data_IF_625721598615
#
_entry.id   IF_625721598615
#
_cell.length_a   1.000
_cell.length_b   1.000
_cell.length_c   1.000
_cell.angle_alpha   90.00
_cell.angle_beta   90.00
_cell.angle_gamma   90.00
#
_symmetry.space_group_name_H-M   'P 1'
#
loop_
_entity.id
_entity.type
_entity.pdbx_description
1 polymer ?
#
# COMPACT_ATOMS: atom_id res chain seq x y z
N UNK A 1 -11.15 6.12 33.98
CA UNK A 1 -10.96 4.47 34.55
C UNK A 1 -11.66 3.81 35.45
N UNK A 2 -12.05 2.93 34.91
CA UNK A 2 -12.95 2.30 35.86
C UNK A 2 -12.25 1.27 36.49
N UNK A 3 -11.94 0.63 37.71
CA UNK A 3 -11.34 0.06 38.34
C UNK A 3 -11.88 -1.82 38.58
N UNK A 4 -11.86 -2.46 37.99
CA UNK A 4 -12.23 -4.35 37.94
C UNK A 4 -11.78 -4.34 39.62
N UNK A 5 -12.81 -4.96 40.01
CA UNK A 5 -12.73 -5.41 41.05
C UNK A 5 -13.52 -7.55 40.73
N UNK A 6 -12.11 -7.66 41.22
CA UNK A 6 -12.23 -9.34 41.09
C UNK A 6 -13.25 -10.45 41.53
N UNK A 7 -14.53 -10.10 41.50
CA UNK A 7 -15.94 -10.42 41.91
C UNK A 7 -17.15 -10.13 40.95
N UNK A 8 -16.69 -9.50 39.89
CA UNK A 8 -17.95 -9.24 39.02
C UNK A 8 -17.88 -10.16 38.05
N UNK A 9 -18.99 -11.32 38.11
CA UNK A 9 -19.67 -11.74 36.65
C UNK A 9 -19.63 -11.27 35.45
N UNK A 10 -18.58 -11.91 34.58
CA UNK A 10 -18.89 -11.07 32.93
C UNK A 10 -20.29 -10.60 32.29
N UNK A 11 -20.99 -9.89 32.21
CA UNK A 11 -22.14 -9.94 31.57
C UNK A 11 -22.03 -9.89 29.95
N UNK A 12 -22.33 -10.44 28.75
CA UNK A 12 -22.15 -10.78 27.32
C UNK A 12 -23.73 -10.59 26.90
N UNK A 13 -24.55 -9.97 28.01
CA UNK A 13 -25.46 -9.50 27.43
C UNK A 13 -25.88 -8.23 27.84
N UNK A 14 -26.90 -7.02 27.19
CA UNK A 14 -27.26 -5.83 27.84
C UNK A 14 -26.49 -4.79 27.37
N UNK A 15 -25.92 -4.69 26.41
CA UNK A 15 -23.97 -4.11 25.82
C UNK A 15 -24.81 -3.21 24.92
N UNK A 16 -24.07 -1.92 24.59
CA UNK A 16 -24.27 -1.01 23.95
C UNK A 16 -25.16 0.49 24.62
N UNK A 17 -25.56 1.65 24.07
CA UNK A 17 -26.05 2.45 24.55
C UNK A 17 -27.56 2.41 25.02
N UNK A 18 -28.00 1.25 24.39
CA UNK A 18 -29.75 0.87 24.64
C UNK A 18 -29.93 -0.20 25.54
N UNK A 19 -28.78 -1.03 25.80
CA UNK A 19 -28.51 -2.46 26.85
C UNK A 19 -29.21 -3.46 26.08
N UNK A 20 -29.27 -3.37 24.63
CA UNK A 20 -30.05 -4.85 24.01
C UNK A 20 -28.87 -5.59 23.75
N UNK A 21 -27.54 -5.02 23.57
CA UNK A 21 -26.72 -5.60 22.55
C UNK A 21 -26.22 -7.14 23.05
N UNK A 22 -25.83 -8.03 22.27
CA UNK A 22 -24.86 -9.51 23.10
C UNK A 22 -23.77 -9.18 22.21
N UNK A 23 -22.38 -9.34 23.09
CA UNK A 23 -21.36 -9.25 22.24
C UNK A 23 -19.93 -9.76 23.52
N UNK A 24 -18.92 -9.34 22.93
CA UNK A 24 -17.79 -8.94 24.11
C UNK A 24 -17.50 -7.74 24.46
N UNK A 25 -16.33 -7.37 25.28
CA UNK A 25 -15.85 -5.97 25.43
C UNK A 25 -14.63 -6.47 24.50
N UNK A 26 -14.33 -5.62 23.91
CA UNK A 26 -12.49 -5.48 23.12
C UNK A 26 -11.86 -4.39 23.72
N UNK A 27 -11.50 -5.12 24.77
CA UNK A 27 -10.58 -3.87 25.19
C UNK A 27 -8.76 -4.32 24.72
N UNK A 28 -8.67 -3.11 24.17
CA UNK A 28 -7.46 -2.87 23.14
C UNK A 28 -6.10 -2.44 24.78
N UNK A 29 -6.13 -2.91 25.36
CA UNK A 29 -4.49 -2.88 26.02
C UNK A 29 -3.28 -2.37 25.24
N UNK A 30 -3.01 -1.26 24.95
CA UNK A 30 -1.72 -0.85 24.60
C UNK A 30 -0.79 -0.96 25.62
N UNK A 31 -0.23 -1.97 25.68
CA UNK A 31 1.06 -1.80 27.16
C UNK A 31 1.78 -1.34 26.42
N UNK A 32 2.56 -0.51 27.27
CA UNK A 32 4.18 0.27 26.41
C UNK A 32 5.26 -1.08 26.47
N UNK A 33 5.93 -1.57 25.83
CA UNK A 33 7.07 -2.57 25.77
C UNK A 33 7.48 -3.14 24.21
N UNK A 34 8.46 -3.47 24.34
CA UNK A 34 8.86 -4.01 22.93
C UNK A 34 8.50 -5.58 23.07
N UNK A 35 7.80 -6.21 21.56
CA UNK A 35 7.70 -7.45 21.42
C UNK A 35 8.83 -8.26 21.81
N UNK A 36 8.98 -9.25 22.22
CA UNK A 36 10.09 -10.50 22.25
C UNK A 36 10.53 -10.96 21.30
N UNK A 37 9.81 -10.88 20.08
CA UNK A 37 11.28 -11.19 18.93
C UNK A 37 10.40 -10.02 17.77
N UNK A 38 11.10 -9.20 17.45
CA UNK A 38 10.30 -8.53 15.76
C UNK A 38 11.61 -9.00 14.60
N UNK A 39 11.16 -8.36 13.20
CA UNK A 39 11.84 -8.71 12.11
C UNK A 39 11.95 -7.37 11.22
N UNK A 40 13.37 -7.29 11.00
CA UNK A 40 13.75 -5.95 10.17
C UNK A 40 14.38 -6.74 8.71
N UNK A 41 13.65 -6.47 7.62
CA UNK A 41 14.02 -6.77 6.06
C UNK A 41 14.13 -5.76 5.82
N UNK A 42 15.59 -5.44 4.80
CA UNK A 42 16.05 -4.85 3.82
C UNK A 42 14.98 -4.63 2.68
N UNK A 43 15.25 -3.08 1.99
CA UNK A 43 14.59 -3.35 0.47
C UNK A 43 16.00 -3.69 -0.50
N UNK A 44 15.60 -4.46 -1.42
CA UNK A 44 16.64 -4.68 -2.47
C UNK A 44 17.50 -3.99 -2.26
N UNK A 45 18.84 -4.37 -2.14
CA UNK A 45 20.37 -3.29 -2.26
C UNK A 45 20.85 -3.96 -3.84
N UNK A 46 21.04 -2.87 -4.53
CA UNK A 46 21.78 -3.29 -5.81
C UNK A 46 23.23 -2.91 -5.10
N UNK A 47 24.24 -4.09 -5.66
CA UNK A 47 25.64 -3.72 -5.03
C UNK A 47 26.24 -3.09 -5.96
N UNK A 48 25.94 -2.66 -6.90
CA UNK A 48 26.38 -1.59 -8.01
C UNK A 48 26.65 0.25 -8.19
N UNK A 49 25.45 0.00 -6.34
CA UNK A 49 24.63 1.20 -6.49
C UNK A 49 26.23 1.96 -5.15
N UNK A 50 26.91 2.73 -6.36
CA UNK A 50 28.48 3.52 -5.49
C UNK A 50 27.85 4.35 -4.74
N UNK A 51 28.69 4.47 -3.05
CA UNK A 51 28.48 5.22 -2.76
C UNK A 51 29.23 6.27 -2.88
N UNK A 52 28.40 7.73 -2.33
CA UNK A 52 29.25 9.20 -3.00
C UNK A 52 30.78 9.07 -2.99
N UNK A 53 31.43 8.08 -2.41
CA UNK A 53 32.67 7.75 -1.21
C UNK A 53 33.76 7.53 -2.36
N UNK A 54 33.19 6.86 -3.59
CA UNK A 54 33.66 5.87 -4.57
C UNK A 54 34.75 6.98 -5.41
N UNK A 55 35.92 6.33 -5.66
CA UNK A 55 37.08 7.61 -6.31
C UNK A 55 36.50 7.11 -7.90
N UNK A 56 35.49 8.16 -7.88
CA UNK A 56 34.94 8.24 -9.37
C UNK A 56 36.13 8.80 -10.00
N UNK A 57 37.11 9.09 -10.57
CA UNK A 57 38.63 9.42 -11.41
C UNK A 57 38.31 9.01 -12.48
N UNK A 58 37.45 9.10 -13.52
CA UNK A 58 37.36 8.77 -14.78
C UNK A 58 36.55 8.09 -15.23
N UNK A 59 35.25 7.77 -14.56
CA UNK A 59 33.77 6.97 -15.38
C UNK A 59 33.26 7.83 -16.32
N UNK A 60 33.49 8.13 -17.85
CA UNK A 60 32.61 8.37 -18.53
C UNK A 60 31.09 8.64 -18.68
N UNK A 61 30.60 7.73 -17.94
CA UNK A 61 28.99 7.50 -18.19
C UNK A 61 28.44 7.34 -16.52
N UNK A 62 27.99 7.62 -15.68
CA UNK A 62 27.53 7.79 -14.14
C UNK A 62 26.08 6.98 -14.63
N UNK A 63 25.52 7.24 -15.26
CA UNK A 63 23.92 6.88 -15.43
C UNK A 63 23.44 5.64 -15.72
N UNK A 64 24.76 4.76 -16.50
CA UNK A 64 24.68 3.57 -16.67
C UNK A 64 25.53 2.77 -16.12
N UNK A 65 24.74 1.88 -15.32
CA UNK A 65 25.49 0.65 -14.77
C UNK A 65 26.35 -0.10 -15.55
N UNK A 66 27.59 -0.06 -15.22
CA UNK A 66 28.33 -1.37 -16.28
C UNK A 66 28.11 -2.70 -15.91
N UNK A 67 28.42 -3.15 -16.62
CA UNK A 67 28.56 -4.72 -16.06
C UNK A 67 29.45 -5.46 -15.76
N UNK A 68 29.08 -5.94 -14.48
CA UNK A 68 30.36 -6.44 -13.57
C UNK A 68 29.82 -7.58 -13.24
N UNK A 69 31.17 -8.64 -12.77
CA UNK A 69 31.25 -10.13 -11.87
C UNK A 69 31.51 -9.89 -10.52
N UNK A 70 30.75 -10.21 -9.90
CA UNK A 70 30.60 -10.43 -8.32
C UNK A 70 32.30 -11.19 -7.70
N UNK A 71 32.93 -10.81 -7.31
CA UNK A 71 34.59 -11.91 -7.12
C UNK A 71 34.12 -12.10 -5.62
N UNK A 72 34.04 -10.97 -4.63
CA UNK A 72 33.70 -11.62 -3.24
C UNK A 72 32.67 -10.02 -2.56
N UNK A 73 31.95 -10.61 -1.48
CA UNK A 73 31.34 -9.67 -0.63
C UNK A 73 31.24 -9.77 0.64
N UNK A 74 31.51 -8.42 1.38
CA UNK A 74 31.55 -9.09 2.79
C UNK A 74 30.65 -7.58 3.18
N UNK A 75 30.11 -8.05 4.60
CA UNK A 75 29.56 -7.48 5.73
C UNK A 75 29.60 -6.95 6.71
N UNK A 76 29.42 -5.40 7.43
CA UNK A 76 29.75 -5.31 8.70
C UNK A 76 28.51 -4.15 9.09
N UNK A 77 28.09 -4.88 10.08
CA UNK A 77 26.79 -4.42 10.79
C UNK A 77 27.29 -3.15 12.14
N UNK A 78 26.86 -2.47 12.24
CA UNK A 78 26.59 -1.58 13.48
C UNK A 78 25.46 -1.36 14.33
N UNK A 79 25.43 -2.31 15.20
CA UNK A 79 24.86 -2.06 16.54
C UNK A 79 24.46 -2.24 17.66
N UNK A 80 23.76 -1.83 18.56
CA UNK A 80 23.50 -1.97 20.44
C UNK A 80 22.80 -3.60 20.23
N UNK A 81 23.38 -4.47 20.94
CA UNK A 81 22.66 -5.25 21.82
C UNK A 81 22.69 -5.57 23.84
N UNK A 82 21.42 -4.52 23.88
CA UNK A 82 21.79 -4.43 25.70
C UNK A 82 21.59 -5.66 26.12
N UNK A 83 21.77 -6.22 27.41
CA UNK A 83 22.01 -7.60 28.29
C UNK A 83 20.51 -7.88 28.15
N UNK A 84 20.05 -9.45 27.78
CA UNK A 84 18.88 -9.85 27.85
C UNK A 84 18.50 -9.72 26.14
N UNK A 85 19.08 -9.38 25.53
CA UNK A 85 18.76 -9.05 23.93
C UNK A 85 20.03 -9.70 23.04
N UNK A 86 19.14 -10.21 21.47
CA UNK A 86 20.18 -10.36 20.75
C UNK A 86 19.82 -10.05 19.25
N UNK A 87 20.71 -10.14 19.08
CA UNK A 87 20.38 -9.75 17.20
C UNK A 87 21.09 -11.12 16.29
N UNK A 88 20.16 -11.81 15.18
CA UNK A 88 20.42 -12.88 14.45
C UNK A 88 20.70 -11.84 13.29
N UNK A 89 21.53 -12.02 12.15
CA UNK A 89 21.36 -11.99 10.61
C UNK A 89 21.37 -12.47 10.08
N UNK A 90 21.00 -12.09 8.50
CA UNK A 90 20.62 -13.04 7.48
C UNK A 90 20.83 -12.29 6.21
N UNK A 91 21.14 -12.89 5.21
CA UNK A 91 21.26 -12.45 4.14
C UNK A 91 20.79 -13.46 3.26
N UNK A 92 20.11 -12.49 1.67
CA UNK A 92 19.92 -13.67 0.30
C UNK A 92 20.42 -12.74 -0.57
N UNK A 93 20.91 -13.46 -1.49
CA UNK A 93 21.52 -12.85 -2.93
C UNK A 93 20.71 -13.45 -4.35
N UNK A 94 20.46 -12.41 -5.53
CA UNK A 94 19.94 -12.52 -6.46
C UNK A 94 20.28 -11.65 -7.58
N UNK A 95 19.90 -12.36 -8.59
CA UNK A 95 20.19 -11.86 -10.16
C UNK A 95 18.92 -10.73 -10.90
N UNK A 96 18.04 -10.84 -9.68
CA UNK A 96 17.02 -9.59 -10.45
C UNK A 96 16.93 -8.52 -9.26
N UNK A 97 16.14 -7.19 -9.62
CA UNK A 97 15.84 -6.13 -8.78
C UNK A 97 15.06 -6.35 -7.95
N UNK A 98 14.08 -7.90 -7.81
CA UNK A 98 12.72 -7.81 -7.12
C UNK A 98 13.12 -9.73 -6.96
N UNK A 99 12.46 -10.10 -5.47
CA UNK A 99 12.77 -11.47 -4.92
C UNK A 99 12.01 -12.22 -5.49
N UNK A 100 12.70 -13.25 -6.28
CA UNK A 100 11.93 -14.59 -6.89
C UNK A 100 12.60 -15.52 -6.86
N UNK A 101 12.19 -16.76 -5.88
CA UNK A 101 12.34 -17.55 -5.14
C UNK A 101 13.49 -18.78 -6.32
N UNK A 102 12.86 -18.15 -7.88
CA UNK A 102 13.87 -19.07 -8.96
C UNK A 102 14.62 -18.26 -8.99
N UNK A 103 15.32 -17.17 -8.94
CA UNK A 103 16.81 -16.37 -9.03
C UNK A 103 16.79 -15.99 -7.85
N UNK A 104 16.86 -15.99 -6.75
CA UNK A 104 17.13 -16.34 -5.06
C UNK A 104 17.24 -16.76 -4.52
N UNK A 105 18.42 -16.65 -4.00
CA UNK A 105 18.93 -17.81 -2.50
C UNK A 105 17.81 -17.78 -1.53
N UNK A 106 17.64 -18.70 -0.57
CA UNK A 106 16.95 -18.44 0.79
C UNK A 106 17.83 -18.13 1.49
N UNK A 107 17.75 -17.39 2.76
CA UNK A 107 18.26 -16.63 3.32
C UNK A 107 18.88 -17.81 4.23
N UNK A 108 20.57 -16.95 4.60
CA UNK A 108 21.43 -17.63 4.72
C UNK A 108 22.31 -16.90 5.56
N UNK A 109 23.43 -17.02 6.97
CA UNK A 109 23.68 -16.33 8.03
C UNK A 109 24.25 -15.21 7.27
N UNK A 110 24.61 -14.38 7.58
CA UNK A 110 25.19 -12.99 6.91
C UNK A 110 27.14 -13.22 7.09
N UNK A 111 27.54 -13.91 7.64
CA UNK A 111 28.77 -14.22 7.60
C UNK A 111 29.08 -15.53 6.69
N UNK A 112 28.24 -16.35 6.32
CA UNK A 112 28.73 -17.01 5.38
C UNK A 112 28.24 -17.08 4.00
N UNK A 113 28.90 -16.40 3.31
CA UNK A 113 29.31 -15.42 1.49
C UNK A 113 30.04 -16.81 0.62
N UNK A 114 30.56 -17.51 1.01
CA UNK A 114 31.15 -18.16 0.31
C UNK A 114 30.41 -19.68 -0.42
N UNK A 115 30.06 -19.45 -1.71
CA UNK A 115 29.44 -20.09 -2.78
C UNK A 115 27.95 -20.04 -2.88
N UNK A 116 27.63 -19.03 -2.24
CA UNK A 116 26.32 -18.61 -2.17
C UNK A 116 25.93 -17.79 -3.29
N UNK A 117 26.49 -16.50 -3.66
CA UNK A 117 26.24 -15.50 -4.80
C UNK A 117 25.57 -15.79 -6.17
N UNK A 118 24.32 -15.47 -5.72
CA UNK A 118 23.53 -15.43 -7.46
C UNK A 118 23.18 -13.63 -7.28
N UNK A 119 24.05 -13.30 -8.40
CA UNK A 119 24.29 -11.92 -8.71
C UNK A 119 24.23 -10.74 -7.90
N UNK A 120 23.74 -9.70 -8.48
CA UNK A 120 24.38 -8.15 -7.84
C UNK A 120 23.24 -7.87 -6.89
N UNK A 121 22.14 -8.37 -6.41
CA UNK A 121 21.01 -7.99 -5.63
C UNK A 121 21.23 -8.39 -4.65
N UNK A 122 21.08 -7.80 -3.45
CA UNK A 122 21.40 -8.74 -1.95
C UNK A 122 20.19 -8.14 -1.31
N UNK A 123 19.61 -8.49 0.15
CA UNK A 123 18.96 -8.37 1.17
C UNK A 123 19.18 -8.81 2.11
N UNK A 124 19.13 -7.99 3.34
CA UNK A 124 19.84 -8.66 4.50
C UNK A 124 17.97 -8.69 5.38
N UNK A 125 18.59 -9.52 6.23
CA UNK A 125 17.15 -9.72 7.48
C UNK A 125 18.21 -9.47 8.88
N UNK A 126 17.52 -8.58 9.88
CA UNK A 126 17.72 -8.53 11.49
C UNK A 126 16.37 -9.36 12.11
N UNK A 127 17.10 -10.22 12.59
CA UNK A 127 15.66 -10.99 13.48
C UNK A 127 16.32 -10.34 15.20
N UNK A 128 15.48 -8.95 15.49
CA UNK A 128 16.22 -8.86 16.79
C UNK A 128 14.95 -9.81 18.05
N UNK A 129 15.79 -10.12 18.90
CA UNK A 129 15.02 -10.53 20.16
C UNK A 129 15.27 -9.93 21.38
N UNK A 130 14.62 -9.72 22.14
CA UNK A 130 14.43 -9.42 23.61
C UNK A 130 13.52 -10.43 24.70
N UNK A 131 14.70 -10.39 25.93
CA UNK A 131 13.77 -11.06 27.11
C UNK A 131 13.19 -9.89 28.12
N UNK A 132 13.14 -8.64 27.85
CA UNK A 132 12.39 -7.91 28.53
C UNK A 132 11.70 -7.05 28.22
N UNK A 133 10.50 -6.45 28.33
CA UNK A 133 9.95 -5.82 27.55
C UNK A 133 10.56 -3.75 27.05
N UNK A 134 11.29 -3.67 28.57
CA UNK A 134 11.73 -2.26 28.45
C UNK A 134 13.02 -2.36 27.85
N UNK A 135 13.80 -3.17 26.95
CA UNK A 135 15.15 -3.37 26.45
C UNK A 135 14.80 -3.75 25.01
N UNK A 136 15.66 -3.23 24.04
CA UNK A 136 15.75 -3.91 22.84
C UNK A 136 17.02 -3.51 21.91
N UNK A 137 17.00 -4.78 21.31
CA UNK A 137 18.41 -4.44 20.39
C UNK A 137 18.46 -3.66 19.09
N UNK A 138 19.39 -3.01 18.46
CA UNK A 138 19.19 -1.75 17.62
C UNK A 138 20.20 -2.05 16.63
N UNK A 139 19.87 -1.96 15.60
CA UNK A 139 21.07 -1.55 14.04
C UNK A 139 21.12 -0.27 13.52
N UNK A 140 21.91 0.69 13.95
CA UNK A 140 22.16 1.83 13.09
C UNK A 140 22.66 1.59 11.71
N UNK A 141 23.57 0.81 11.41
CA UNK A 141 24.30 1.16 10.18
C UNK A 141 24.29 -0.34 9.65
N UNK A 142 24.61 -0.44 7.87
CA UNK A 142 25.16 -1.46 7.27
C UNK A 142 25.69 -1.15 6.02
N UNK A 143 27.30 -2.31 6.21
CA UNK A 143 28.06 -1.46 5.10
C UNK A 143 28.20 -2.78 4.37
N UNK A 144 28.30 -2.95 3.04
CA UNK A 144 28.57 -4.07 2.32
C UNK A 144 29.96 -3.53 1.53
N UNK A 145 30.93 -4.44 1.36
CA UNK A 145 32.31 -4.30 0.92
C UNK A 145 32.54 -5.25 -0.54
N UNK A 146 32.04 -4.71 -1.60
CA UNK A 146 32.37 -5.39 -2.59
C UNK A 146 33.54 -5.50 -3.14
N UNK A 147 34.19 -6.68 -3.82
CA UNK A 147 35.30 -6.99 -4.99
C UNK A 147 34.49 -7.52 -6.15
N UNK A 148 34.31 -6.43 -7.18
CA UNK A 148 34.02 -6.89 -8.35
C UNK A 148 34.76 -6.41 -9.40
N UNK A 149 35.01 -7.48 -10.28
CA UNK A 149 35.23 -7.41 -12.07
C UNK A 149 34.94 -6.70 -12.77
N UNK A 150 34.64 -5.29 -13.18
CA UNK A 150 34.28 -4.75 -14.37
C UNK A 150 33.85 -5.43 -15.64
N UNK A 151 33.20 -5.70 -16.66
CA UNK A 151 33.52 -6.23 -17.54
C UNK A 151 32.84 -6.28 -18.88
N UNK A 152 32.49 -4.54 -18.88
CA UNK A 152 32.50 -3.41 -19.84
C UNK A 152 31.04 -3.50 -20.84
N UNK A 153 31.55 -3.17 -21.62
CA UNK A 153 30.97 -2.58 -23.05
C UNK A 153 29.79 -2.28 -23.23
N UNK A 154 29.04 -2.44 -22.01
CA UNK A 154 27.19 -2.13 -22.17
C UNK A 154 26.59 -0.62 -23.10
N UNK A 155 27.90 -0.05 -22.54
CA UNK A 155 27.64 1.57 -22.96
C UNK A 155 27.79 1.78 -24.74
N UNK A 156 28.42 1.20 -25.04
CA UNK A 156 28.69 1.00 -26.57
C UNK A 156 27.12 0.80 -27.38
N UNK A 157 26.76 -0.23 -26.38
CA UNK A 157 25.49 -0.19 -27.09
C UNK A 157 24.11 0.53 -26.87
N UNK A 158 24.16 0.82 -25.20
CA UNK A 158 23.55 1.91 -24.77
C UNK A 158 23.26 2.71 -24.92
N UNK A 159 22.26 3.68 -24.67
CA UNK A 159 22.70 5.26 -24.68
C UNK A 159 21.27 5.88 -24.01
N UNK A 160 21.63 6.56 -22.83
CA UNK A 160 19.96 7.37 -21.89
C UNK A 160 20.20 8.30 -22.96
N UNK A 161 18.88 8.48 -23.42
CA UNK A 161 18.51 9.70 -23.73
C UNK A 161 18.04 10.70 -23.19
N UNK A 162 17.20 10.27 -21.65
CA UNK A 162 17.09 10.90 -21.12
C UNK A 162 16.86 10.17 -19.73
N UNK A 163 17.37 11.13 -18.51
CA UNK A 163 17.17 10.31 -17.26
C UNK A 163 16.07 10.54 -16.55
N UNK A 164 15.91 9.48 -15.54
CA UNK A 164 14.31 9.40 -15.45
C UNK A 164 13.71 10.45 -14.26
N UNK A 165 12.50 10.95 -14.86
CA UNK A 165 11.97 12.40 -14.26
C UNK A 165 12.24 12.24 -13.02
N UNK A 166 12.08 11.42 -12.18
CA UNK A 166 11.81 11.30 -10.46
C UNK A 166 12.91 10.78 -9.85
N UNK A 167 13.06 11.11 -8.50
CA UNK A 167 13.32 10.21 -7.36
C UNK A 167 12.66 9.32 -7.16
N UNK A 168 12.77 7.99 -6.85
CA UNK A 168 11.93 6.76 -6.22
C UNK A 168 12.49 6.64 -5.13
N UNK A 169 11.58 7.86 -4.17
CA UNK A 169 11.09 7.32 -2.70
C UNK A 169 10.42 5.91 -2.37
N UNK A 170 11.14 5.19 -1.68
CA UNK A 170 10.79 3.58 -1.26
C UNK A 170 10.29 4.05 0.54
N UNK A 171 8.73 3.54 0.11
CA UNK A 171 8.33 3.15 1.31
C UNK A 171 9.00 2.30 2.78
N UNK A 172 9.40 3.00 3.74
CA UNK A 172 9.58 2.46 4.98
C UNK A 172 8.20 0.89 5.31
N UNK A 173 7.38 1.06 4.83
CA UNK A 173 6.31 0.30 5.15
C UNK A 173 5.78 -0.85 3.48
N UNK A 174 6.32 -2.17 3.61
CA UNK A 174 6.19 -3.29 2.91
C UNK A 174 4.41 -3.29 2.67
N UNK A 175 4.19 -3.26 0.68
CA UNK A 175 3.48 -2.63 0.11
C UNK A 175 2.81 -4.06 -0.65
N UNK A 176 1.96 -5.13 -0.74
CA UNK A 176 1.74 -6.32 -1.45
C UNK A 176 0.80 -5.65 -2.58
N UNK A 177 1.81 -5.15 -3.95
CA UNK A 177 0.92 -4.93 -5.06
C UNK A 177 0.54 -6.46 -6.04
N UNK A 178 -0.65 -6.52 -6.15
CA UNK A 178 -1.26 -7.26 -7.61
C UNK A 178 -0.50 -7.52 -8.66
N UNK A 179 -0.33 -8.63 -8.85
CA UNK A 179 0.27 -9.20 -10.21
C UNK A 179 -0.52 -8.29 -11.28
N UNK A 180 -0.65 -7.31 -12.32
CA UNK A 180 -1.25 -7.05 -13.57
C UNK A 180 -1.25 -8.42 -14.49
N UNK A 181 -0.47 -9.11 -14.62
CA UNK A 181 -0.36 -10.31 -15.27
C UNK A 181 -0.65 -11.81 -14.25
N UNK A 182 -1.41 -11.75 -13.61
CA UNK A 182 -1.94 -12.94 -12.73
C UNK A 182 -2.80 -13.27 -13.36
N UNK A 183 -3.58 -14.66 -13.78
CA UNK A 183 -4.48 -15.29 -15.02
C UNK A 183 -6.08 -14.55 -14.52
N UNK A 184 -6.32 -14.60 -12.61
CA UNK A 184 -7.13 -13.60 -12.37
C UNK A 184 -7.38 -11.71 -12.86
N UNK A 185 -6.45 -10.96 -12.80
CA UNK A 185 -6.15 -9.64 -13.26
C UNK A 185 -6.34 -9.69 -14.51
N UNK A 186 -5.68 -10.40 -15.54
CA UNK A 186 -5.75 -10.65 -17.24
C UNK A 186 -6.93 -10.78 -17.48
N UNK A 187 -8.05 -11.95 -16.78
CA UNK A 187 -9.68 -12.20 -16.96
C UNK A 187 -10.39 -10.85 -16.37
N UNK A 188 -9.97 -10.20 -15.51
CA UNK A 188 -10.40 -9.50 -14.71
C UNK A 188 -10.71 -7.80 -15.82
N UNK A 189 -9.48 -7.62 -16.39
CA UNK A 189 -9.49 -6.71 -17.46
C UNK A 189 -9.93 -7.18 -18.79
N UNK A 190 -9.91 -8.05 -19.14
CA UNK A 190 -10.18 -8.61 -20.44
C UNK A 190 -11.95 -8.44 -20.16
N UNK A 191 -12.61 -9.21 -19.42
CA UNK A 191 -13.69 -9.66 -19.23
C UNK A 191 -14.75 -8.50 -19.50
N UNK A 192 -14.14 -7.23 -18.84
CA UNK A 192 -14.48 -5.80 -18.42
C UNK A 192 -14.18 -4.82 -19.79
N UNK A 193 -13.15 -5.22 -20.21
CA UNK A 193 -12.63 -4.35 -21.50
C UNK A 193 -11.95 -2.96 -20.91
N UNK A 194 -11.46 -2.97 -19.54
CA UNK A 194 -11.06 -1.88 -18.58
C UNK A 194 -9.68 -0.99 -19.36
N UNK A 195 -9.02 -1.72 -20.48
CA UNK A 195 -7.89 -1.00 -21.57
C UNK A 195 -9.04 -0.11 -22.75
N UNK A 196 -10.25 -0.65 -22.88
CA UNK A 196 -11.07 0.42 -23.67
C UNK A 196 -11.55 1.00 -23.38
N UNK A 197 -12.23 1.09 -21.68
CA UNK A 197 -12.79 2.11 -21.05
C UNK A 197 -11.78 3.38 -20.60
N UNK A 198 -10.75 3.15 -20.41
CA UNK A 198 -9.43 3.78 -20.37
C UNK A 198 -8.70 4.78 -21.42
N UNK A 199 -8.82 4.29 -22.40
CA UNK A 199 -8.29 4.85 -23.88
C UNK A 199 -8.48 6.34 -24.30
N UNK A 200 -9.75 6.72 -23.91
CA UNK A 200 -10.12 8.11 -24.24
C UNK A 200 -9.58 9.40 -23.09
N UNK A 201 -8.54 8.47 -22.30
CA UNK A 201 -8.14 9.35 -21.31
C UNK A 201 -6.25 9.68 -21.76
N UNK A 202 -6.36 11.08 -21.60
CA UNK A 202 -4.92 11.23 -21.86
C UNK A 202 -3.65 11.63 -20.43
N UNK A 203 -4.54 12.02 -19.81
CA UNK A 203 -3.71 11.92 -18.14
C UNK A 203 -3.82 10.43 -17.16
N UNK A 204 -3.38 10.08 -16.24
CA UNK A 204 -3.92 9.19 -15.77
C UNK A 204 -5.09 9.43 -14.55
N UNK A 205 -5.67 10.39 -14.36
CA UNK A 205 -6.56 10.93 -13.92
C UNK A 205 -7.67 10.63 -14.54
N UNK A 206 -7.88 11.22 -16.03
CA UNK A 206 -8.57 11.14 -16.79
C UNK A 206 -9.00 9.54 -17.06
N UNK A 207 -8.13 8.60 -16.90
CA UNK A 207 -8.13 7.04 -16.99
C UNK A 207 -9.02 6.64 -15.61
N UNK A 208 -8.51 7.29 -14.56
CA UNK A 208 -9.19 6.76 -13.42
C UNK A 208 -10.99 7.15 -13.11
N UNK A 209 -10.99 8.46 -13.68
CA UNK A 209 -12.05 8.93 -14.14
C UNK A 209 -12.83 8.15 -14.80
N UNK A 210 -12.95 7.72 -15.67
CA UNK A 210 -13.12 6.89 -17.08
C UNK A 210 -13.90 5.58 -16.48
N UNK A 211 -12.66 4.73 -15.80
CA UNK A 211 -12.96 3.65 -15.04
C UNK A 211 -13.63 3.72 -14.05
N UNK A 212 -13.40 4.70 -13.10
CA UNK A 212 -14.54 5.38 -12.33
C UNK A 212 -15.83 5.55 -12.53
N UNK A 213 -16.12 5.94 -13.45
CA UNK A 213 -17.46 6.28 -13.89
C UNK A 213 -18.45 4.83 -14.32
N UNK A 214 -17.31 4.25 -15.38
CA UNK A 214 -17.77 2.46 -16.08
C UNK A 214 -17.94 1.94 -14.65
N UNK A 215 -17.49 1.76 -13.49
CA UNK A 215 -17.87 1.20 -12.38
C UNK A 215 -19.24 1.24 -11.81
N UNK A 216 -19.22 2.96 -11.30
CA UNK A 216 -20.37 3.42 -10.88
C UNK A 216 -21.71 3.12 -11.45
N UNK A 217 -21.85 3.12 -12.68
CA UNK A 217 -23.09 2.65 -13.48
C UNK A 217 -23.36 1.53 -13.41
N UNK A 218 -22.34 0.47 -13.01
CA UNK A 218 -22.74 -0.98 -12.77
C UNK A 218 -24.30 -1.23 -11.95
N UNK A 219 -23.73 -0.53 -10.90
CA UNK A 219 -24.92 -0.55 -9.87
C UNK A 219 -25.47 0.47 -9.13
N UNK A 220 -26.53 0.64 -8.16
CA UNK A 220 -27.02 1.82 -7.71
C UNK A 220 -26.75 1.95 -6.48
N UNK A 221 -25.75 2.83 -5.75
CA UNK A 221 -25.41 3.24 -4.49
C UNK A 221 -25.16 2.15 -3.74
N UNK A 222 -26.15 2.79 -2.14
CA UNK A 222 -25.99 1.20 -1.38
C UNK A 222 -27.09 0.73 -1.51
N UNK A 223 -26.67 -0.63 -2.14
CA UNK A 223 -27.81 -1.61 -2.27
C UNK A 223 -27.32 -2.96 -1.28
N UNK A 224 -28.41 -3.44 -0.58
CA UNK A 224 -28.27 -4.33 -0.04
C UNK A 224 -28.80 -6.11 -0.68
N UNK A 225 -29.25 -5.60 -2.20
CA UNK A 225 -29.47 -6.99 -2.79
C UNK A 225 -30.52 -7.92 -2.53
N UNK A 226 -31.23 -8.73 -3.14
CA UNK A 226 -32.31 -9.92 -2.77
C UNK A 226 -31.84 -10.35 -1.44
N UNK A 227 -30.46 -11.16 -1.82
CA UNK A 227 -29.96 -11.60 -0.78
C UNK A 227 -28.96 -10.50 0.28
N UNK A 228 -29.09 -10.92 1.54
CA UNK A 228 -27.92 -11.26 2.69
C UNK A 228 -26.72 -11.44 2.58
N UNK A 229 -26.03 -11.19 1.43
CA UNK A 229 -24.44 -11.64 0.92
C UNK A 229 -23.93 -10.38 1.12
N UNK A 230 -22.48 -10.10 1.70
CA UNK A 230 -21.68 -9.39 1.35
C UNK A 230 -20.70 -9.99 0.69
N UNK A 231 -20.31 -9.43 -0.36
CA UNK A 231 -19.12 -9.96 -1.03
C UNK A 231 -18.26 -9.88 -0.51
N UNK A 232 -17.10 -10.64 -1.48
CA UNK A 232 -15.76 -10.22 -0.46
C UNK A 232 -14.96 -9.38 -1.55
N UNK A 233 -13.49 -8.54 -1.35
CA UNK A 233 -13.02 -7.77 -2.23
C UNK A 233 -12.70 -8.39 -3.17
N UNK A 234 -13.31 -8.99 -4.22
CA UNK A 234 -13.42 -9.31 -5.56
C UNK A 234 -14.21 -8.96 -6.20
N UNK A 235 -13.38 -8.20 -7.65
CA UNK A 235 -14.07 -7.46 -8.42
C UNK A 235 -14.90 -8.10 -9.30
N UNK A 236 -14.31 -9.94 -9.75
CA UNK A 236 -15.48 -10.55 -10.30
C UNK A 236 -16.54 -11.09 -9.89
N UNK A 237 -16.58 -11.32 -8.40
CA UNK A 237 -17.79 -11.25 -8.17
C UNK A 237 -18.95 -10.52 -7.93
N UNK A 238 -18.06 -9.12 -7.33
CA UNK A 238 -19.03 -8.12 -7.13
C UNK A 238 -19.51 -7.37 -8.52
N UNK A 239 -18.90 -7.39 -9.72
CA UNK A 239 -19.24 -7.40 -10.79
C UNK A 239 -20.25 -8.35 -11.82
N UNK A 240 -20.49 -9.40 -11.01
CA UNK A 240 -21.36 -10.39 -11.33
C UNK A 240 -22.62 -10.07 -10.47
N UNK A 241 -22.42 -10.01 -9.72
CA UNK A 241 -23.87 -10.09 -8.19
C UNK A 241 -24.41 -8.41 -8.53
N UNK A 242 -23.35 -7.28 -7.81
CA UNK A 242 -24.01 -6.09 -7.41
C UNK A 242 -25.28 -5.71 -8.20
N UNK A 243 -24.32 -5.64 -9.76
CA UNK A 243 -25.69 -5.28 -11.11
C UNK A 243 -27.15 -6.20 -11.22
N UNK A 244 -26.74 -7.01 -10.43
CA UNK A 244 -28.27 -8.10 -10.83
C UNK A 244 -28.86 -8.24 -9.34
N UNK A 245 -28.21 -7.89 -8.67
CA UNK A 245 -28.77 -7.17 -7.16
C UNK A 245 -29.23 -8.58 -6.52
N UNK A 246 -28.08 -9.60 -6.79
CA UNK A 246 -27.96 -10.57 -5.71
C UNK A 246 -27.05 -10.52 -4.37
N UNK A 247 -26.13 -9.70 -4.19
CA UNK A 247 -25.56 -9.03 -3.39
C UNK A 247 -25.35 -7.74 -2.73
N UNK A 248 -24.51 -7.29 -1.47
CA UNK A 248 -24.49 -5.91 -1.16
C UNK A 248 -23.72 -5.35 -2.40
N UNK A 249 -23.86 -4.05 -2.43
CA UNK A 249 -23.05 -3.12 -3.02
C UNK A 249 -22.90 -2.09 -1.89
N UNK A 250 -21.57 -1.67 -1.82
CA UNK A 250 -21.36 0.00 -1.22
C UNK A 250 -20.41 0.47 -1.34
N UNK A 251 -19.95 1.08 -0.85
CA UNK A 251 -18.40 2.32 -0.66
C UNK A 251 -17.51 1.32 -0.78
N UNK A 252 -16.84 0.19 0.03
CA UNK A 252 -16.08 -1.02 0.29
C UNK A 252 -16.15 -1.62 -1.08
N UNK A 253 -17.31 -1.93 -1.59
CA UNK A 253 -17.18 -2.69 -3.07
C UNK A 253 -16.76 -1.94 -4.15
N UNK A 254 -17.23 -0.69 -4.44
CA UNK A 254 -17.27 0.85 -5.45
C UNK A 254 -15.63 0.67 -5.28
N UNK A 255 -14.92 0.89 -4.12
CA UNK A 255 -13.58 1.35 -4.18
C UNK A 255 -12.33 -0.19 -4.13
N UNK A 256 -12.84 -1.45 -3.84
CA UNK A 256 -12.47 -2.72 -4.19
C UNK A 256 -12.55 -3.05 -5.79
N UNK A 257 -13.43 -2.82 -6.60
CA UNK A 257 -13.37 -3.04 -8.04
C UNK A 257 -12.83 -1.71 -8.31
N UNK A 258 -12.53 -0.48 -8.02
CA UNK A 258 -11.81 0.58 -8.89
C UNK A 258 -10.05 -0.11 -8.83
N UNK A 259 -9.69 -0.48 -7.13
CA UNK A 259 -8.25 -0.49 -7.36
C UNK A 259 -8.16 -2.02 -7.69
N UNK A 260 -9.00 -3.13 -8.21
CA UNK A 260 -8.53 -4.38 -8.84
C UNK A 260 -8.37 -3.87 -10.46
N UNK A 261 -9.66 -3.00 -10.61
CA UNK A 261 -9.42 -2.62 -12.04
C UNK A 261 -8.35 -1.74 -12.86
N UNK A 262 -7.74 -1.06 -11.54
CA UNK A 262 -6.11 -0.30 -11.56
C UNK A 262 -5.42 -0.97 -11.93
N UNK A 263 -5.28 -1.68 -11.03
CA UNK A 263 -4.09 -2.68 -10.77
C UNK A 263 -4.15 -3.47 -12.00
N UNK A 264 -5.14 -4.09 -12.18
CA UNK A 264 -5.01 -5.08 -13.51
C UNK A 264 -4.21 -4.51 -15.19
N UNK A 265 -4.76 -3.29 -14.76
CA UNK A 265 -3.88 -2.33 -16.24
C UNK A 265 -2.31 -2.03 -15.26
N UNK A 266 -2.45 -2.18 -14.54
CA UNK A 266 -0.50 -2.11 -13.95
C UNK A 266 -0.53 -0.50 -13.32
N UNK A 267 -1.80 -0.08 -12.78
CA UNK A 267 -1.73 0.99 -12.18
C UNK A 267 -1.17 0.74 -10.44
N UNK A 268 -0.28 1.36 -9.88
CA UNK A 268 -0.23 1.46 -8.47
C UNK A 268 -1.63 2.08 -7.73
N UNK A 269 -2.38 0.87 -6.99
CA UNK A 269 -3.49 1.55 -6.40
C UNK A 269 -3.86 0.63 -4.93
N UNK A 270 -4.93 1.54 -4.26
CA UNK A 270 -4.94 1.55 -2.98
C UNK A 270 -6.20 2.00 -2.59
N UNK A 271 -6.93 0.45 -1.49
CA UNK A 271 -7.69 0.86 -0.46
C UNK A 271 -7.92 2.05 0.04
N UNK A 272 -8.27 2.90 0.22
CA UNK A 272 -8.16 3.92 1.87
C UNK A 272 -9.45 3.40 2.63
N UNK A 273 -9.10 3.97 3.75
CA UNK A 273 -10.83 3.40 4.76
C UNK A 273 -10.48 4.59 5.62
N UNK A 274 -11.16 5.25 5.81
CA UNK A 274 -11.80 6.94 6.48
C UNK A 274 -12.87 6.77 7.63
N UNK A 275 -13.30 7.64 8.46
CA UNK A 275 -14.31 7.57 9.49
C UNK A 275 -16.05 7.08 8.24
N UNK A 276 -16.66 6.13 8.67
CA UNK A 276 -17.45 5.42 7.83
C UNK A 276 -17.59 5.32 6.51
N UNK A 277 -16.41 5.37 6.02
CA UNK A 277 -16.25 5.78 4.44
C UNK A 277 -14.95 4.63 3.75
N UNK A 278 -15.52 3.72 2.62
CA UNK A 278 -14.28 2.70 2.32
C UNK A 278 -13.89 3.34 0.93
N UNK A 279 -12.64 3.81 0.33
CA UNK A 279 -12.33 4.53 -0.60
C UNK A 279 -11.19 3.88 -1.22
N UNK A 280 -10.59 4.51 -2.70
CA UNK A 280 -9.61 4.54 -3.31
C UNK A 280 -8.21 5.40 -3.55
N UNK A 281 -7.29 5.25 -3.70
CA UNK A 281 -6.32 5.74 -4.30
C UNK A 281 -5.31 5.18 -5.05
N UNK A 282 -5.18 5.78 -6.27
CA UNK A 282 -4.33 5.28 -7.65
C UNK A 282 -2.90 6.61 -7.80
N UNK A 283 -2.08 6.10 -8.07
CA UNK A 283 -0.51 6.60 -8.20
C UNK A 283 -0.60 7.37 -10.13
N UNK A 284 -0.26 8.59 -9.65
CA UNK A 284 -0.62 9.15 -11.60
C UNK A 284 0.68 9.43 -11.53
N UNK A 285 1.38 9.42 -12.81
CA UNK A 285 2.88 9.45 -12.95
C UNK A 285 2.57 11.22 -13.36
N UNK A 286 1.54 11.62 -14.24
CA UNK A 286 1.11 13.19 -14.52
C UNK A 286 1.60 13.66 -13.46
N UNK A 287 0.82 13.58 -12.41
CA UNK A 287 1.06 14.30 -11.54
C UNK A 287 2.08 14.38 -10.25
N UNK A 288 2.84 12.71 -10.58
CA UNK A 288 3.89 12.58 -9.52
C UNK A 288 3.27 12.24 -7.90
N UNK A 289 1.75 11.83 -7.65
CA UNK A 289 1.47 11.80 -6.42
C UNK A 289 0.25 10.60 -6.54
N UNK A 290 0.01 10.32 -5.08
CA UNK A 290 -1.33 9.65 -5.28
C UNK A 290 -2.51 10.33 -5.56
N UNK A 291 -3.59 10.17 -6.02
CA UNK A 291 -4.37 10.85 -5.99
C UNK A 291 -5.98 9.82 -5.35
N UNK A 292 -7.00 10.75 -5.16
CA UNK A 292 -7.87 10.25 -4.27
C UNK A 292 -9.10 9.84 -5.54
N UNK A 293 -9.88 8.84 -5.50
CA UNK A 293 -10.53 8.04 -5.77
C UNK A 293 -12.16 7.58 -5.27
N UNK A 294 -13.18 8.52 -5.20
CA UNK A 294 -14.40 8.34 -4.87
C UNK A 294 -15.00 7.78 -6.33
N UNK A 295 -15.27 6.07 -6.01
CA UNK A 295 -16.26 5.94 -7.49
C UNK A 295 -17.66 5.21 -6.46
N UNK A 296 -18.22 5.28 -5.45
CA UNK A 296 -19.42 5.45 -5.01
C UNK A 296 -20.27 6.51 -4.62
N UNK A 297 -19.84 8.07 -5.05
CA UNK A 297 -20.49 8.64 -5.01
C UNK A 297 -21.80 9.25 -6.11
N UNK A 298 -22.67 9.47 -5.56
CA UNK A 298 -24.02 9.80 -5.83
C UNK A 298 -24.04 9.59 -7.66
N UNK A 299 -25.28 9.01 -7.84
CA UNK A 299 -25.74 9.01 -9.32
C UNK A 299 -25.54 9.54 -10.59
N UNK A 300 -25.33 11.09 -10.69
CA UNK A 300 -25.30 11.85 -11.40
C UNK A 300 -24.09 12.96 -11.70
N UNK A 301 -22.42 12.35 -10.72
CA UNK A 301 -21.93 13.29 -10.92
C UNK A 301 -20.66 12.27 -11.04
N UNK A 302 -19.96 12.24 -12.25
CA UNK A 302 -18.45 11.24 -12.58
C UNK A 302 -17.47 12.12 -11.92
N UNK A 303 -16.97 12.24 -10.63
CA UNK A 303 -15.55 12.64 -10.62
C UNK A 303 -15.11 12.29 -9.04
N UNK A 304 -14.44 10.89 -9.72
CA UNK A 304 -13.99 10.23 -8.70
C UNK A 304 -12.64 11.28 -8.01
N UNK A 305 -11.99 12.16 -8.88
CA UNK A 305 -11.39 13.23 -7.96
C UNK A 305 -11.97 14.33 -7.42
N UNK A 306 -12.92 13.68 -6.19
CA UNK A 306 -13.76 14.62 -5.23
C UNK A 306 -13.07 16.04 -5.16
N UNK A 307 -11.66 15.92 -4.76
CA UNK A 307 -10.83 16.89 -3.89
C UNK A 307 -9.87 17.25 -4.02
N UNK A 308 -9.52 18.65 -5.07
CA UNK A 308 -8.43 19.57 -5.56
C UNK A 308 -8.10 20.68 -4.77
N UNK A 309 -7.16 20.70 -4.75
CA UNK A 309 -6.13 22.16 -4.26
C UNK A 309 -6.29 23.69 -5.17
N UNK A 310 -6.01 24.41 -5.02
CA UNK A 310 -6.16 25.97 -5.42
C UNK A 310 -5.40 25.95 -6.71
N UNK A 311 -4.97 24.98 -7.56
CA UNK A 311 -4.75 24.95 -8.83
C UNK A 311 -5.37 23.46 -9.71
N UNK A 312 -6.28 23.11 -9.41
CA UNK A 312 -7.12 22.25 -9.44
C UNK A 312 -6.72 20.70 -9.79
N UNK A 313 -5.56 20.62 -8.55
CA UNK A 313 -4.78 19.04 -8.44
C UNK A 313 -5.13 18.06 -7.31
N UNK A 314 -5.50 17.01 -8.20
CA UNK A 314 -6.43 16.18 -7.25
C UNK A 314 -5.49 16.21 -5.87
N UNK A 315 -6.20 16.26 -4.92
CA UNK A 315 -5.76 15.35 -3.17
C UNK A 315 -5.75 14.19 -3.19
N UNK A 316 -4.91 13.80 -2.25
CA UNK A 316 -4.82 12.45 -1.19
C UNK A 316 -5.55 12.41 -0.14
N UNK A 317 -5.87 11.35 0.40
CA UNK A 317 -6.26 11.09 2.02
C UNK A 317 -5.38 12.07 2.75
N UNK A 318 -4.00 11.87 2.64
CA UNK A 318 -3.21 11.77 3.49
C UNK A 318 -3.01 13.83 3.78
N UNK A 319 -3.34 14.40 2.04
CA UNK A 319 -3.46 15.82 2.38
C UNK A 319 -4.28 16.57 3.10
N UNK A 320 -5.60 15.78 3.15
CA UNK A 320 -6.75 16.08 3.56
C UNK A 320 -7.28 15.43 5.01
N UNK A 321 -6.00 14.93 5.66
CA UNK A 321 -5.91 14.98 6.78
C UNK A 321 -5.53 15.73 7.65
N UNK A 322 -4.29 16.12 7.05
CA UNK A 322 -3.12 17.23 7.15
C UNK A 322 -4.01 18.75 7.27
N UNK A 323 -5.19 18.98 6.31
CA UNK A 323 -6.01 19.77 6.31
C UNK A 323 -7.27 19.88 7.59
N UNK A 324 -7.47 18.43 7.89
CA UNK A 324 -8.41 18.70 9.05
C UNK A 324 -8.01 18.89 10.65
N UNK A 325 -6.40 18.08 10.52
CA UNK A 325 -5.10 18.97 12.10
C UNK A 325 -5.32 20.06 12.16
N UNK A 326 -5.11 20.72 10.68
CA UNK A 326 -5.05 22.34 10.88
C UNK A 326 -6.09 22.76 11.13
N UNK A 327 -7.16 22.57 10.88
CA UNK A 327 -8.49 23.24 10.90
C UNK A 327 -9.01 24.13 9.58
N UNK A 328 -8.15 23.80 8.61
CA UNK A 328 -7.86 24.56 7.14
C UNK A 328 -7.85 24.17 6.10
N UNK A 329 -8.91 24.03 5.08
CA UNK A 329 -8.19 23.79 4.10
C UNK A 329 -9.41 24.78 3.15
N UNK A 330 -9.38 25.57 3.15
CA UNK A 330 -10.09 26.85 2.67
C UNK A 330 -9.13 26.71 1.19
N UNK A 331 -7.67 25.92 0.91
CA UNK A 331 -7.28 25.55 -0.67
C UNK A 331 -8.06 24.71 -1.25
N UNK A 332 -9.00 23.98 -0.43
CA UNK A 332 -9.26 22.28 -1.07
C UNK A 332 -10.70 22.90 -1.79
N UNK A 333 -11.06 22.65 -3.15
CA UNK A 333 -12.27 22.87 -3.74
C UNK A 333 -12.84 21.69 -3.88
N UNK A 334 -14.08 21.27 -4.42
CA UNK A 334 -14.95 19.81 -4.00
C UNK A 334 -15.60 20.16 -5.69
N UNK A 335 -15.21 18.73 -6.49
CA UNK A 335 -15.24 18.68 -7.68
C UNK A 335 -16.75 17.40 -8.19
N UNK A 336 -17.72 17.91 -8.70
CA UNK A 336 -17.88 19.40 -8.93
C UNK A 336 -18.98 19.66 -7.91
N UNK A 337 -18.85 21.04 -8.02
CA UNK A 337 -18.88 22.08 -7.08
C UNK A 337 -20.24 21.53 -6.31
N UNK A 338 -20.78 21.47 -4.98
CA UNK A 338 -22.01 20.73 -4.38
C UNK A 338 -22.87 22.01 -4.38
N UNK A 339 -24.31 21.79 -4.63
CA UNK A 339 -24.97 22.95 -4.44
C UNK A 339 -25.25 23.49 -3.23
N UNK A 340 -24.34 23.34 -1.82
CA UNK A 340 -24.52 23.60 -0.50
C UNK A 340 -23.77 24.18 0.26
N UNK A 341 -23.95 25.16 0.84
CA UNK A 341 -23.01 25.92 1.84
C UNK A 341 -21.61 25.61 2.17
N UNK A 342 -20.75 26.52 1.98
CA UNK A 342 -19.01 26.20 2.52
C UNK A 342 -19.10 25.71 3.91
N UNK A 343 -19.95 26.35 4.42
CA UNK A 343 -20.42 25.59 6.23
C UNK A 343 -20.79 24.22 6.26
N UNK A 344 -21.96 23.98 5.44
CA UNK A 344 -22.38 22.33 5.70
C UNK A 344 -20.97 21.25 5.31
N UNK A 345 -20.29 22.21 3.66
CA UNK A 345 -18.96 21.24 3.59
C UNK A 345 -18.34 20.95 4.85
N UNK A 346 -17.69 22.01 5.17
CA UNK A 346 -16.84 21.85 6.56
C UNK A 346 -17.17 20.52 7.60
N UNK A 347 -18.53 20.55 8.07
CA UNK A 347 -18.72 19.87 8.86
C UNK A 347 -19.03 17.88 8.45
N UNK A 348 -19.50 18.14 7.12
CA UNK A 348 -19.73 16.45 6.87
C UNK A 348 -18.53 15.75 5.63
N UNK A 349 -17.67 16.69 5.60
CA UNK A 349 -16.93 16.02 4.24
C UNK A 349 -15.38 16.02 4.78
N UNK A 350 -14.53 16.51 5.52
CA UNK A 350 -13.35 16.63 6.14
C UNK A 350 -13.61 16.00 7.36
N UNK A 351 -14.30 16.17 8.23
CA UNK A 351 -14.47 15.16 9.34
C UNK A 351 -14.32 13.54 9.17
N UNK A 352 -14.55 13.12 8.04
CA UNK A 352 -14.54 11.81 7.67
C UNK A 352 -12.54 11.79 7.57
N UNK A 353 -12.00 12.27 7.21
CA UNK A 353 -10.51 12.23 7.01
C UNK A 353 -10.16 12.94 8.41
N UNK A 354 -10.73 12.66 9.59
CA UNK A 354 -10.06 12.37 11.03
C UNK A 354 -9.33 11.58 11.16
N UNK A 355 -9.00 10.58 10.75
CA UNK A 355 -8.57 9.42 10.85
C UNK A 355 -8.75 8.84 9.21
N UNK A 356 -7.57 8.11 8.96
CA UNK A 356 -7.21 6.98 7.23
C UNK A 356 -6.52 5.70 7.69
N UNK A 357 -6.64 4.64 7.35
CA UNK A 357 -6.18 3.32 7.10
C UNK A 357 -5.98 2.93 5.93
N UNK A 358 -4.90 2.20 5.32
CA UNK A 358 -4.30 1.81 4.17
C UNK A 358 -4.17 0.62 4.51
N UNK A 359 -4.60 -0.39 3.83
CA UNK A 359 -4.56 -2.07 3.92
C UNK A 359 -3.05 -1.64 3.16
N UNK A 360 -2.17 -2.21 3.56
CA UNK A 360 -0.73 -2.19 2.88
C UNK A 360 -0.58 -3.52 1.77
N UNK A 361 -1.45 -3.85 0.80
CA UNK A 361 -2.09 -5.11 -0.31
C UNK A 361 -3.28 -4.47 -1.13
N UNK A 362 -2.89 -4.80 -2.33
CA UNK A 362 -4.34 -4.92 -3.17
C UNK A 362 -4.28 -6.13 -3.89
N UNK A 363 -3.63 -6.89 -3.74
CA UNK A 363 -4.15 -8.23 -4.25
C UNK A 363 -4.90 -9.38 -3.90
N UNK A 364 -6.36 -9.00 -3.22
CA UNK A 364 -7.84 -9.73 -2.58
C UNK A 364 -8.20 -10.56 -3.64
N UNK A 365 -7.97 -9.85 -5.02
CA UNK A 365 -9.04 -10.99 -5.73
C UNK A 365 -7.98 -12.33 -6.05
N UNK A 366 -6.97 -12.69 -5.66
CA UNK A 366 -6.49 -13.91 -5.51
C UNK A 366 -5.74 -14.59 -4.28
N UNK A 367 -5.49 -12.86 -3.62
CA UNK A 367 -5.23 -13.57 -2.19
C UNK A 367 -6.11 -13.16 -1.27
N UNK A 368 -7.32 -13.70 -0.83
CA UNK A 368 -8.72 -12.72 -0.33
C UNK A 368 -8.56 -12.99 1.38
N UNK A 369 -7.50 -13.25 1.98
CA UNK A 369 -6.79 -12.97 3.49
C UNK A 369 -5.81 -12.47 3.74
N UNK A 370 -5.50 -12.10 5.10
CA UNK A 370 -6.63 -11.23 5.84
C UNK A 370 -7.22 -10.32 5.22
N UNK A 371 -8.38 -10.40 5.17
CA UNK A 371 -9.78 -9.45 4.77
C UNK A 371 -10.77 -9.34 6.31
N UNK A 372 -11.44 -8.41 6.22
CA UNK A 372 -12.52 -8.69 7.20
C UNK A 372 -13.58 -8.90 6.76
N UNK A 373 -14.25 -9.91 6.64
CA UNK A 373 -14.91 -11.31 6.68
C UNK A 373 -16.20 -10.22 7.07
N UNK A 374 -16.95 -9.68 5.88
CA UNK A 374 -18.43 -8.86 5.47
C UNK A 374 -17.90 -7.40 5.95
N UNK A 375 -16.88 -7.26 5.84
CA UNK A 375 -16.90 -5.71 5.13
C UNK A 375 -17.53 -5.13 4.17
N UNK A 376 -18.27 -4.30 4.74
CA UNK A 376 -18.99 -3.34 4.14
C UNK A 376 -20.74 -4.07 3.84
N UNK A 377 -20.94 -4.81 5.36
CA UNK A 377 -22.05 -5.22 6.03
C UNK A 377 -23.02 -4.13 6.96
N UNK A 378 -21.88 -3.41 7.28
CA UNK A 378 -22.28 -2.54 8.16
C UNK A 378 -21.31 -0.73 8.00
N UNK A 379 -21.49 0.39 8.62
CA UNK A 379 -20.85 1.36 8.57
C UNK A 379 -19.70 1.23 9.57
N UNK A 380 -18.84 1.34 9.47
CA UNK A 380 -17.92 1.57 10.14
C UNK A 380 -18.83 2.05 11.46
N UNK A 381 -18.69 1.41 12.44
CA UNK A 381 -19.05 2.09 14.08
C UNK A 381 -17.69 1.96 14.83
N UNK A 382 -17.64 3.24 15.90
CA UNK A 382 -16.44 3.41 16.53
C UNK A 382 -16.94 3.55 17.80
#
# INVERSE_FOLDING_TARGET
FKRLSPESEWRTDNLGPDDEGTGEWMIRFRVQGHPSEGTMVSPVIDLNQRSESADTVGDPHPDISPLFEIESIKNSFVSKAPEGTAIQYEVRTGSTPEFDPATWTQWFPSNDWEDQTKGRFVQWRATLASGETEETPSVSQLNFHVRAKELGANFEKIKMTEAPDKEVKKSSYDFTYADPNHPLMRHLREKYNFEQIAAPGKTDAEKFMLISQWIREQWEGWDMGEYDYCPQWDALQILELAPAKLALGMCTHYAATFVQAAASLGYPARSVIVDHHCLAEAWSDYYGKWMFVDTGLLANNPIALKYVDENGIPLNALELHERYLKGDASDVTVVPDPSKSTTTFWENYLNLYCRFGIPLRNDHLYNPMPQELEHGHMQYHW
#
